data_IF_333986799069
#
_entry.id   IF_333986799069
#
_cell.length_a   1.000
_cell.length_b   1.000
_cell.length_c   1.000
_cell.angle_alpha   90.00
_cell.angle_beta   90.00
_cell.angle_gamma   90.00
#
_symmetry.space_group_name_H-M   'P 1'
#
loop_
_entity.id
_entity.type
_entity.pdbx_description
1 polymer ?
#
# COMPACT_ATOMS: atom_id res chain seq x y z
N UNK A 1 -11.29 -32.27 -1.36
CA UNK A 1 -10.92 -31.65 -2.95
C UNK A 1 -11.24 -30.21 -2.31
N UNK A 2 -10.24 -29.00 -2.89
CA UNK A 2 -10.15 -27.92 -2.79
C UNK A 2 -9.89 -26.87 -1.37
N UNK A 3 -9.01 -27.59 -0.62
CA UNK A 3 -8.64 -26.78 0.54
C UNK A 3 -7.53 -25.98 -0.40
N UNK A 4 -6.64 -26.23 -1.42
CA UNK A 4 -5.22 -25.23 -1.91
C UNK A 4 -5.50 -24.49 -1.89
N UNK A 5 -6.42 -23.96 -3.12
CA UNK A 5 -6.66 -23.31 -4.07
C UNK A 5 -6.74 -21.51 -3.52
N UNK A 6 -7.37 -21.64 -2.25
CA UNK A 6 -7.54 -20.28 -1.47
C UNK A 6 -6.11 -20.34 -0.79
N UNK A 7 -4.92 -21.35 -0.32
CA UNK A 7 -3.82 -20.92 -0.12
C UNK A 7 -2.83 -21.16 -0.77
N UNK A 8 -2.93 -21.03 -2.09
CA UNK A 8 -1.94 -21.43 -3.28
C UNK A 8 -2.27 -19.74 -3.99
N UNK A 9 -3.54 -19.16 -3.90
CA UNK A 9 -3.64 -17.71 -4.42
C UNK A 9 -3.00 -17.15 -3.60
N UNK A 10 -3.19 -16.83 -2.07
CA UNK A 10 -2.71 -16.42 -1.18
C UNK A 10 -1.72 -16.30 -1.42
N UNK A 11 -0.99 -17.32 -1.59
CA UNK A 11 0.94 -17.45 -1.36
C UNK A 11 1.54 -16.64 -2.49
N UNK A 12 0.73 -17.48 -3.66
CA UNK A 12 1.42 -16.50 -5.25
C UNK A 12 1.21 -15.22 -5.08
N UNK A 13 0.29 -14.72 -4.20
CA UNK A 13 -0.33 -12.56 -4.50
C UNK A 13 0.26 -12.31 -3.48
N UNK A 14 0.62 -12.86 -2.58
CA UNK A 14 1.40 -12.71 -1.50
C UNK A 14 3.03 -12.59 -1.87
N UNK A 15 3.50 -13.34 -2.61
CA UNK A 15 4.97 -13.49 -3.10
C UNK A 15 5.25 -12.40 -4.11
N UNK A 16 4.15 -12.09 -5.00
CA UNK A 16 3.80 -10.80 -6.62
C UNK A 16 4.15 -10.13 -5.48
N UNK A 17 3.15 -9.45 -4.70
CA UNK A 17 3.29 -8.26 -4.12
C UNK A 17 4.22 -7.89 -3.19
N UNK A 18 5.27 -9.22 -2.92
CA UNK A 18 6.44 -8.66 -1.84
C UNK A 18 7.50 -8.29 -3.15
N UNK A 19 7.63 -9.48 -4.31
CA UNK A 19 8.32 -8.92 -5.20
C UNK A 19 8.30 -7.62 -6.07
N UNK A 20 7.13 -7.60 -6.65
CA UNK A 20 6.97 -5.82 -6.90
C UNK A 20 7.26 -4.90 -6.20
N UNK A 21 6.92 -4.93 -4.61
CA UNK A 21 7.80 -3.86 -3.45
C UNK A 21 9.13 -3.39 -3.73
N UNK A 22 9.95 -4.27 -4.58
CA UNK A 22 11.20 -4.16 -4.31
C UNK A 22 11.74 -3.15 -5.58
N UNK A 23 10.98 -2.95 -6.40
CA UNK A 23 11.10 -1.57 -7.18
C UNK A 23 10.61 -0.16 -6.60
N UNK A 24 10.53 -0.38 -5.35
CA UNK A 24 9.83 1.32 -4.21
C UNK A 24 11.45 1.60 -4.43
N UNK A 25 11.25 2.63 -4.52
CA UNK A 25 12.28 3.96 -4.02
C UNK A 25 12.40 4.33 -2.50
N UNK A 26 11.12 4.24 -2.37
CA UNK A 26 10.61 4.77 -0.76
C UNK A 26 10.95 3.67 0.16
N UNK A 27 11.54 4.49 1.70
CA UNK A 27 11.33 3.51 2.62
C UNK A 27 9.79 2.71 2.87
N UNK A 28 9.55 1.56 3.16
CA UNK A 28 8.52 0.67 2.79
C UNK A 28 7.47 1.33 4.34
N UNK A 29 8.26 1.50 5.44
CA UNK A 29 7.60 2.61 6.67
C UNK A 29 6.61 3.87 6.48
N UNK A 30 7.27 4.66 5.29
CA UNK A 30 6.94 5.45 4.86
C UNK A 30 5.74 5.23 3.70
N UNK A 31 5.58 4.37 2.97
CA UNK A 31 4.84 3.91 2.11
C UNK A 31 3.29 3.72 2.65
N UNK A 32 3.82 2.47 4.02
CA UNK A 32 2.48 2.38 4.42
C UNK A 32 1.83 3.42 4.87
N UNK A 33 2.79 4.16 6.03
CA UNK A 33 1.99 5.36 6.60
C UNK A 33 1.26 6.64 5.35
N UNK A 34 1.56 6.52 4.28
CA UNK A 34 1.15 7.46 2.94
C UNK A 34 -0.07 6.44 2.54
N UNK A 35 0.22 5.30 2.35
CA UNK A 35 -0.94 3.82 1.71
C UNK A 35 -2.44 4.53 3.02
N UNK A 36 -2.05 3.82 4.34
CA UNK A 36 -3.39 4.37 4.53
C UNK A 36 -3.83 6.02 4.65
N UNK A 37 -3.71 6.68 5.21
CA UNK A 37 -3.76 8.41 5.01
C UNK A 37 -4.11 8.55 3.97
N UNK A 38 -4.35 7.57 2.24
CA UNK A 38 -4.67 7.78 1.08
C UNK A 38 -5.72 7.47 1.27
N UNK A 39 -6.12 5.89 1.67
CA UNK A 39 -7.30 5.17 1.33
C UNK A 39 -8.17 5.70 3.00
N UNK A 40 -7.64 5.75 3.70
CA UNK A 40 -8.36 5.84 5.56
C UNK A 40 -9.01 7.11 5.91
N UNK A 41 -7.87 8.05 5.25
CA UNK A 41 -8.24 9.42 5.99
C UNK A 41 -7.21 9.69 6.99
N UNK A 42 -7.46 11.11 7.16
CA UNK A 42 -6.45 11.33 8.60
C UNK A 42 -6.63 10.79 9.26
N UNK A 43 -5.18 10.42 10.10
CA UNK A 43 -4.85 9.22 11.34
C UNK A 43 -4.10 10.41 12.17
N UNK A 44 -3.98 10.30 13.61
CA UNK A 44 -3.15 10.28 14.35
C UNK A 44 -1.76 9.53 14.10
N UNK A 45 -0.76 9.64 14.60
CA UNK A 45 0.39 8.67 14.55
C UNK A 45 -0.03 7.72 16.18
N UNK A 46 -0.73 7.50 16.69
CA UNK A 46 -1.38 6.15 17.51
C UNK A 46 -1.60 5.59 16.47
N UNK A 47 -2.98 5.66 15.81
CA UNK A 47 -4.05 5.11 14.98
C UNK A 47 -2.87 4.58 14.06
N UNK A 48 -1.75 5.30 13.04
CA UNK A 48 -1.00 4.90 12.42
C UNK A 48 0.08 3.23 13.06
N UNK A 49 0.35 3.81 14.56
CA UNK A 49 1.46 2.68 15.06
C UNK A 49 0.62 1.38 14.86
N UNK A 50 -1.03 1.45 15.15
CA UNK A 50 -1.33 0.38 15.20
C UNK A 50 -1.88 -0.18 14.15
N UNK A 51 -2.27 0.59 13.32
CA UNK A 51 -2.62 -0.17 11.85
C UNK A 51 -1.34 -0.55 11.24
N UNK A 52 -0.15 -0.18 11.36
CA UNK A 52 1.37 -0.84 10.86
C UNK A 52 1.67 -2.05 11.93
N UNK A 53 0.99 -2.05 13.00
CA UNK A 53 1.66 -3.41 14.20
C UNK A 53 3.02 -2.67 14.37
N UNK A 54 3.25 -1.54 14.86
CA UNK A 54 4.74 -0.67 14.91
C UNK A 54 4.83 -0.23 16.50
N UNK A 55 5.80 -0.04 17.11
CA UNK A 55 5.62 1.07 18.01
C UNK A 55 5.46 2.57 17.18
N UNK A 56 5.05 3.04 18.95
CA UNK A 56 4.77 4.41 18.95
C UNK A 56 5.79 5.37 18.44
N UNK A 57 7.17 4.92 18.81
CA UNK A 57 8.40 5.74 18.65
C UNK A 57 8.68 5.75 17.01
N UNK A 58 8.50 4.13 16.51
CA UNK A 58 8.82 3.98 14.96
C UNK A 58 7.94 4.74 13.95
N UNK A 59 6.91 4.85 14.36
CA UNK A 59 5.66 5.59 13.51
C UNK A 59 5.52 6.87 14.22
N UNK A 60 6.28 7.22 15.32
CA UNK A 60 6.77 8.90 14.99
C UNK A 60 7.97 9.49 14.25
N UNK A 61 8.78 8.22 14.10
CA UNK A 61 10.30 8.60 13.33
C UNK A 61 9.17 8.99 11.95
N UNK A 62 8.99 7.81 11.62
CA UNK A 62 8.07 7.98 9.78
C UNK A 62 7.60 8.45 9.96
N UNK A 63 6.62 9.48 11.08
CA UNK A 63 6.02 10.80 10.64
C UNK A 63 6.70 11.98 10.40
N UNK A 64 7.86 11.77 11.47
CA UNK A 64 8.94 13.21 11.15
C UNK A 64 9.20 13.17 9.99
N UNK A 65 10.06 11.96 9.60
CA UNK A 65 10.23 11.94 8.22
C UNK A 65 9.44 12.44 6.83
N UNK A 66 8.36 12.29 7.11
CA UNK A 66 7.09 12.40 6.46
C UNK A 66 6.79 13.93 6.04
N UNK A 67 6.44 14.72 7.15
CA UNK A 67 6.32 16.11 7.59
C UNK A 67 7.25 16.89 7.38
N UNK A 68 8.91 16.34 7.05
CA UNK A 68 10.01 17.46 6.77
C UNK A 68 10.49 16.82 5.57
N UNK A 69 9.90 16.39 4.92
CA UNK A 69 9.50 15.84 3.87
C UNK A 69 8.62 16.48 2.35
N UNK A 70 7.50 17.23 3.45
CA UNK A 70 6.38 17.85 2.96
C UNK A 70 5.26 16.94 2.59
N UNK A 71 5.45 15.45 2.38
CA UNK A 71 4.42 14.56 1.90
C UNK A 71 3.28 14.25 2.65
N UNK A 72 2.97 14.51 4.53
CA UNK A 72 2.08 15.01 4.90
C UNK A 72 1.97 16.21 5.85
N UNK A 73 0.70 16.65 6.47
CA UNK A 73 0.76 17.97 6.94
C UNK A 73 -0.03 17.14 8.34
N UNK A 74 0.10 18.31 9.32
CA UNK A 74 -0.39 18.39 10.80
C UNK A 74 -1.91 19.07 10.97
N UNK A 75 -2.53 18.36 11.84
CA UNK A 75 -3.35 19.79 11.68
C UNK A 75 -4.11 19.75 13.38
N UNK A 76 -4.25 20.36 14.31
CA UNK A 76 -4.80 20.17 15.53
C UNK A 76 -6.26 18.86 15.50
N UNK A 77 -6.66 18.20 16.29
CA UNK A 77 -7.46 17.72 16.51
C UNK A 77 -8.57 18.12 16.97
N UNK A 78 -9.81 17.90 16.40
CA UNK A 78 -11.01 18.71 16.54
C UNK A 78 -11.65 18.95 18.01
N UNK A 79 -11.18 17.34 18.07
CA UNK A 79 -11.92 17.60 19.70
C UNK A 79 -10.97 17.19 20.91
N UNK A 80 -9.50 17.18 20.59
CA UNK A 80 -8.19 17.39 21.26
C UNK A 80 -7.65 17.95 20.97
N UNK A 81 -6.98 19.21 21.20
CA UNK A 81 -5.72 19.88 20.74
C UNK A 81 -4.91 19.48 21.07
N UNK A 82 -4.76 18.45 21.87
CA UNK A 82 -2.92 17.68 22.33
C UNK A 82 -2.61 16.82 21.17
N UNK A 83 -3.69 16.07 20.46
CA UNK A 83 -3.24 15.41 19.39
C UNK A 83 -3.65 16.12 18.26
N UNK A 84 -2.35 15.40 17.27
CA UNK A 84 -2.49 15.86 15.88
C UNK A 84 -2.90 14.84 14.99
N UNK A 85 -3.93 15.50 14.28
CA UNK A 85 -4.61 14.47 12.65
C UNK A 85 -3.45 14.80 11.03
N UNK A 86 -2.98 13.67 11.04
CA UNK A 86 -2.33 13.70 9.91
C UNK A 86 -2.84 13.50 8.69
N UNK A 87 -2.49 14.58 7.74
CA UNK A 87 -2.80 14.72 6.14
C UNK A 87 -2.48 14.24 5.11
N UNK A 88 -2.40 13.42 3.78
CA UNK A 88 -1.47 13.29 3.03
C UNK A 88 -1.68 14.87 2.36
N UNK A 89 -0.72 14.77 1.62
CA UNK A 89 -0.11 16.64 0.45
C UNK A 89 -0.80 15.86 -0.58
N UNK A 90 -0.86 16.61 -1.40
CA UNK A 90 -1.06 16.55 -3.26
C UNK A 90 1.07 15.96 -3.46
N UNK A 91 1.48 16.31 -2.80
CA UNK A 91 2.76 16.53 -2.84
C UNK A 91 3.15 14.78 -2.59
N UNK A 92 2.79 14.70 -1.36
CA UNK A 92 2.27 12.60 -0.73
C UNK A 92 1.19 11.50 -1.52
N UNK A 93 0.52 12.65 -2.05
CA UNK A 93 -0.64 11.35 -3.29
C UNK A 93 0.39 11.40 -4.42
N UNK A 94 1.15 12.34 -5.24
CA UNK A 94 2.17 12.19 -6.41
C UNK A 94 3.10 11.16 -5.94
N UNK A 95 3.63 11.84 -4.95
CA UNK A 95 4.57 10.40 -4.91
C UNK A 95 4.26 9.21 -4.50
N UNK A 96 3.27 8.47 -3.54
CA UNK A 96 2.52 6.92 -3.88
C UNK A 96 2.28 7.20 -5.16
N UNK A 97 1.45 7.74 -6.03
CA UNK A 97 1.13 7.32 -7.62
C UNK A 97 2.73 7.05 -8.27
N UNK A 98 3.75 7.57 -8.01
CA UNK A 98 4.55 7.35 -8.10
C UNK A 98 5.81 5.34 -8.61
N UNK A 99 5.52 5.56 -7.06
CA UNK A 99 5.02 4.17 -6.52
C UNK A 99 4.60 3.15 -7.57
N UNK A 100 3.57 3.42 -7.86
CA UNK A 100 2.56 2.74 -8.10
C UNK A 100 2.88 2.18 -9.65
N UNK A 101 3.46 3.54 -10.37
CA UNK A 101 4.01 3.33 -12.08
C UNK A 101 5.09 2.29 -12.11
N UNK A 102 5.99 2.72 -10.79
CA UNK A 102 7.21 1.97 -10.97
C UNK A 102 6.52 0.68 -10.78
N UNK A 103 5.99 0.06 -10.16
CA UNK A 103 5.62 -1.48 -9.66
C UNK A 103 4.51 -2.20 -11.02
N UNK A 104 4.05 -1.08 -11.53
CA UNK A 104 3.59 -1.69 -12.48
C UNK A 104 3.89 -1.77 -14.02
N UNK A 105 5.42 -0.68 -13.90
CA UNK A 105 6.42 -1.15 -14.97
C UNK A 105 7.56 -2.43 -15.07
N UNK A 106 7.58 -2.56 -13.43
CA UNK A 106 8.68 -3.04 -13.06
C UNK A 106 7.96 -4.70 -13.26
N UNK A 107 6.40 -5.07 -13.33
CA UNK A 107 5.45 -6.11 -13.29
C UNK A 107 5.38 -6.35 -14.81
N UNK A 108 5.00 -4.98 -15.58
CA UNK A 108 4.87 -5.42 -17.09
C UNK A 108 5.83 -5.92 -17.78
N UNK A 109 7.12 -5.67 -17.08
CA UNK A 109 8.45 -6.11 -18.00
C UNK A 109 8.49 -7.32 -17.39
N UNK A 110 8.59 -7.89 -16.44
CA UNK A 110 8.56 -9.29 -16.07
C UNK A 110 7.29 -10.16 -16.85
N UNK A 111 6.19 -9.69 -16.66
CA UNK A 111 5.33 -10.34 -17.92
C UNK A 111 5.56 -10.55 -19.08
N UNK A 112 6.26 -9.25 -20.14
CA UNK A 112 6.82 -9.45 -21.12
C UNK A 112 7.98 -10.69 -21.18
N UNK A 113 8.59 -10.55 -20.20
CA UNK A 113 10.20 -11.51 -20.36
C UNK A 113 9.83 -12.90 -19.91
N UNK A 114 8.43 -13.19 -19.36
CA UNK A 114 8.20 -14.62 -18.75
C UNK A 114 6.91 -15.11 -19.34
N UNK A 115 6.15 -14.49 -20.22
CA UNK A 115 4.69 -15.15 -20.61
C UNK A 115 4.28 -15.50 -21.72
N UNK A 116 4.19 -16.29 -22.60
CA UNK A 116 3.77 -15.98 -23.50
C UNK A 116 2.36 -15.32 -24.09
N UNK A 117 1.84 -14.90 -24.80
CA UNK A 117 0.82 -14.14 -25.47
C UNK A 117 -0.45 -14.61 -24.57
N UNK A 118 -0.81 -16.30 -24.53
CA UNK A 118 -1.63 -17.11 -24.40
C UNK A 118 -1.81 -16.55 -22.65
N UNK A 119 -0.50 -16.85 -21.88
CA UNK A 119 -0.77 -16.81 -20.36
C UNK A 119 -0.73 -15.52 -20.45
N UNK A 120 -0.16 -14.34 -21.08
CA UNK A 120 -1.01 -12.93 -20.76
C UNK A 120 -2.43 -13.12 -20.73
N UNK A 121 -3.41 -13.45 -21.59
CA UNK A 121 -4.51 -13.62 -22.08
C UNK A 121 -5.01 -14.12 -21.01
N UNK A 122 -4.84 -15.42 -20.59
CA UNK A 122 -5.07 -16.17 -19.07
C UNK A 122 -4.74 -15.29 -17.56
N UNK A 123 -3.96 -14.15 -17.31
CA UNK A 123 -3.33 -13.81 -16.33
C UNK A 123 -4.74 -12.81 -16.63
N UNK A 124 -4.50 -11.65 -17.57
CA UNK A 124 -5.63 -10.92 -18.13
C UNK A 124 -7.21 -11.11 -17.37
N UNK A 125 -7.70 -12.70 -17.98
CA UNK A 125 -9.30 -13.11 -17.51
C UNK A 125 -8.96 -12.95 -15.88
N UNK A 126 -8.17 -13.70 -15.32
CA UNK A 126 -7.53 -13.21 -13.81
C UNK A 126 -8.26 -12.54 -13.06
N UNK A 127 -7.43 -11.28 -13.64
CA UNK A 127 -7.77 -10.26 -12.65
C UNK A 127 -9.04 -9.33 -12.02
N UNK A 128 -10.25 -9.77 -13.15
CA UNK A 128 -11.61 -8.95 -12.15
C UNK A 128 -11.73 -10.14 -11.32
N UNK A 129 -11.33 -11.73 -11.59
CA UNK A 129 -11.96 -12.55 -10.19
C UNK A 129 -11.23 -12.23 -9.06
N UNK A 130 -9.87 -11.88 -9.02
CA UNK A 130 -8.84 -11.31 -7.45
C UNK A 130 -9.45 -10.22 -7.23
N UNK A 131 -9.97 -9.10 -8.02
CA UNK A 131 -10.43 -8.03 -7.76
C UNK A 131 -11.85 -7.99 -6.78
N UNK A 132 -12.85 -9.05 -7.27
CA UNK A 132 -14.02 -9.21 -6.76
C UNK A 132 -14.07 -9.97 -5.43
N UNK A 133 -13.03 -10.68 -5.26
CA UNK A 133 -12.41 -11.54 -4.12
C UNK A 133 -11.77 -10.49 -2.97
N UNK A 134 -10.99 -9.66 -3.56
CA UNK A 134 -10.70 -8.82 -2.51
C UNK A 134 -11.78 -7.32 -2.10
N UNK A 135 -12.43 -7.19 -3.03
CA UNK A 135 -13.88 -6.60 -2.95
C UNK A 135 -14.74 -6.98 -1.45
N UNK A 136 -14.93 -8.55 -1.82
CA UNK A 136 -15.74 -8.98 -0.67
C UNK A 136 -15.33 -9.18 0.94
N UNK A 137 -13.40 -9.50 0.55
CA UNK A 137 -13.10 -9.41 2.26
C UNK A 137 -12.52 -7.90 2.66
N UNK A 138 -12.69 -7.30 1.78
CA UNK A 138 -12.84 -5.43 3.03
C UNK A 138 -14.17 -5.20 3.25
N UNK A 139 -14.98 -5.89 2.08
CA UNK A 139 -16.49 -4.91 3.06
C UNK A 139 -16.53 -5.98 4.41
N UNK A 140 -16.36 -6.48 4.84
CA UNK A 140 -16.15 -7.15 6.25
C UNK A 140 -15.74 -6.58 7.39
#
# INVERSE_FOLDING_TARGET
MDDTLAEDLRRAVGELVRAARAADTMPAGEAAVLGYLDRGGPYTTADLAHLRGVTHQSAAKTVKDLLGAGLVRAEPHPSDGRKLLLHITDRGRARLSDERARRADWLDAAIEDTLSAREQEQLRACVPLIARLAGRLNDR
#
